data_IF_294323360519
#
_entry.id   IF_294323360519
#
_cell.length_a   1.000
_cell.length_b   1.000
_cell.length_c   1.000
_cell.angle_alpha   90.00
_cell.angle_beta   90.00
_cell.angle_gamma   90.00
#
_symmetry.space_group_name_H-M   'P 1'
#
loop_
_entity.id
_entity.type
_entity.pdbx_description
1 polymer ?
#
# COMPACT_ATOMS: atom_id res chain seq x y z
N UNK A 1 -34.37 -57.96 -24.53
CA UNK A 1 -33.33 -58.61 -26.48
C UNK A 1 -32.60 -57.08 -26.64
N UNK A 2 -31.37 -56.69 -26.98
CA UNK A 2 -30.78 -55.45 -27.76
C UNK A 2 -30.33 -54.66 -26.46
N UNK A 3 -28.82 -54.19 -26.28
CA UNK A 3 -27.98 -54.84 -26.58
C UNK A 3 -27.42 -53.60 -27.57
N UNK A 4 -26.25 -52.58 -27.02
CA UNK A 4 -25.73 -51.67 -27.97
C UNK A 4 -25.08 -50.35 -27.16
N UNK A 5 -23.79 -50.31 -26.77
CA UNK A 5 -22.03 -50.09 -26.92
C UNK A 5 -22.26 -48.44 -26.60
N UNK A 6 -21.80 -48.01 -25.96
CA UNK A 6 -21.12 -46.91 -25.36
C UNK A 6 -20.07 -46.17 -26.40
N UNK A 7 -19.99 -44.77 -27.06
CA UNK A 7 -19.33 -44.22 -27.32
C UNK A 7 -19.13 -42.64 -27.32
N UNK A 8 -18.30 -41.97 -26.10
CA UNK A 8 -18.03 -40.89 -25.51
C UNK A 8 -17.30 -40.30 -26.72
N UNK A 9 -17.57 -39.16 -27.59
CA UNK A 9 -16.76 -38.44 -28.59
C UNK A 9 -16.50 -37.35 -28.20
N UNK A 10 -15.24 -37.28 -28.12
CA UNK A 10 -14.54 -35.70 -27.81
C UNK A 10 -14.35 -34.91 -28.67
N UNK A 11 -14.82 -33.54 -28.04
CA UNK A 11 -15.03 -32.39 -29.27
C UNK A 11 -13.80 -32.09 -28.99
N UNK A 12 -12.53 -31.74 -29.38
CA UNK A 12 -11.55 -30.85 -29.40
C UNK A 12 -11.79 -29.31 -30.12
N UNK A 13 -11.51 -28.21 -29.50
CA UNK A 13 -11.94 -27.12 -30.53
C UNK A 13 -10.48 -26.91 -31.59
N UNK A 14 -11.74 -26.46 -32.31
CA UNK A 14 -10.49 -25.95 -33.93
C UNK A 14 -10.07 -24.47 -33.54
N UNK A 15 -8.69 -24.68 -33.80
CA UNK A 15 -7.96 -24.00 -33.87
C UNK A 15 -7.36 -23.22 -35.00
N UNK A 16 -8.33 -21.68 -34.87
CA UNK A 16 -8.35 -20.86 -35.64
C UNK A 16 -7.53 -19.86 -35.55
N UNK A 17 -6.57 -19.99 -36.47
CA UNK A 17 -5.44 -19.18 -36.64
C UNK A 17 -6.09 -18.19 -38.00
N UNK A 18 -6.33 -16.50 -37.68
CA UNK A 18 -6.61 -16.02 -38.78
C UNK A 18 -5.89 -14.44 -38.09
N UNK A 19 -4.45 -14.37 -39.55
CA UNK A 19 -3.55 -13.91 -38.98
C UNK A 19 -4.40 -11.72 -39.08
N UNK A 20 -3.99 -10.99 -38.55
CA UNK A 20 -4.03 -9.56 -38.41
C UNK A 20 -2.31 -9.21 -39.44
N UNK A 21 -2.83 -8.45 -40.74
CA UNK A 21 -2.45 -7.52 -41.09
C UNK A 21 -1.89 -6.28 -40.65
N UNK A 22 -0.23 -6.79 -40.30
CA UNK A 22 0.15 -5.29 -39.66
C UNK A 22 0.39 -4.03 -41.36
N UNK A 23 -0.13 -3.27 -41.87
CA UNK A 23 -0.21 -1.92 -41.91
C UNK A 23 0.46 -0.99 -41.91
N UNK A 24 2.05 -0.86 -42.34
CA UNK A 24 2.97 0.51 -42.80
C UNK A 24 2.70 1.16 -43.34
N UNK A 25 2.09 2.54 -43.18
CA UNK A 25 1.98 3.66 -44.00
C UNK A 25 3.07 4.25 -43.75
N UNK A 26 4.20 4.16 -44.85
CA UNK A 26 5.84 5.24 -44.85
C UNK A 26 5.27 5.96 -46.20
N UNK A 27 5.17 7.35 -46.11
CA UNK A 27 4.65 8.40 -47.21
C UNK A 27 6.56 9.20 -46.68
N UNK A 28 7.26 9.14 -47.83
CA UNK A 28 8.07 10.01 -48.35
C UNK A 28 9.03 10.82 -47.73
N UNK A 29 10.24 10.18 -47.60
CA UNK A 29 11.72 10.68 -47.36
C UNK A 29 11.81 12.16 -48.77
N UNK A 30 11.97 13.12 -48.79
CA UNK A 30 12.56 13.82 -49.58
C UNK A 30 13.66 14.94 -48.81
N UNK A 31 14.85 14.27 -48.71
CA UNK A 31 16.28 15.38 -48.45
C UNK A 31 16.19 16.30 -49.48
N UNK A 32 16.36 17.85 -48.52
CA UNK A 32 17.17 18.86 -49.63
C UNK A 32 17.62 19.61 -48.10
N UNK A 33 18.85 19.53 -48.41
CA UNK A 33 19.91 20.77 -48.03
C UNK A 33 19.90 22.05 -48.72
N UNK A 34 19.92 23.16 -47.56
CA UNK A 34 20.14 24.14 -47.87
C UNK A 34 20.50 24.79 -46.54
N UNK A 35 21.59 25.85 -46.50
CA UNK A 35 22.31 26.07 -44.94
C UNK A 35 21.92 27.64 -44.53
N UNK A 36 21.82 27.79 -43.36
CA UNK A 36 22.35 29.10 -42.78
C UNK A 36 20.95 30.26 -42.72
N UNK A 37 20.43 30.25 -41.32
CA UNK A 37 21.02 31.59 -40.91
C UNK A 37 20.37 31.59 -39.19
N UNK A 38 21.19 32.18 -38.51
CA UNK A 38 20.75 32.23 -37.02
C UNK A 38 19.37 33.63 -37.07
N UNK A 39 18.48 33.73 -36.36
CA UNK A 39 17.70 34.75 -35.60
C UNK A 39 17.18 33.60 -34.61
N UNK A 40 17.38 34.51 -33.20
CA UNK A 40 16.62 33.96 -32.32
C UNK A 40 15.60 35.14 -32.19
N UNK A 41 14.34 34.42 -32.07
CA UNK A 41 13.03 35.63 -31.38
C UNK A 41 12.63 34.29 -30.02
N UNK A 42 12.88 35.53 -29.07
CA UNK A 42 12.57 35.29 -27.58
C UNK A 42 11.18 35.09 -27.72
N UNK A 43 10.17 33.56 -28.01
CA UNK A 43 9.11 33.18 -28.04
C UNK A 43 8.86 33.43 -26.74
N UNK A 44 8.56 34.09 -25.97
CA UNK A 44 8.03 34.21 -24.55
C UNK A 44 6.79 32.79 -24.06
N UNK A 45 7.59 31.33 -23.93
CA UNK A 45 6.32 30.32 -23.04
C UNK A 45 5.67 30.75 -22.46
N UNK A 46 4.32 31.32 -22.78
CA UNK A 46 3.15 31.12 -21.53
C UNK A 46 3.02 30.14 -21.83
N UNK A 47 3.22 29.69 -20.03
CA UNK A 47 3.18 28.43 -19.53
C UNK A 47 1.31 28.74 -19.42
N UNK A 48 0.90 27.46 -19.61
CA UNK A 48 0.07 27.60 -19.45
C UNK A 48 -0.47 26.61 -18.23
N UNK A 49 -0.80 27.23 -17.10
CA UNK A 49 -0.94 26.48 -15.92
C UNK A 49 -2.02 25.26 -16.19
N UNK A 50 -1.55 24.20 -15.71
CA UNK A 50 -1.76 22.86 -16.39
C UNK A 50 -2.98 22.64 -14.51
N UNK A 51 -4.08 22.94 -14.97
CA UNK A 51 -5.21 22.18 -14.07
C UNK A 51 -5.07 20.97 -13.68
N UNK A 52 -4.91 20.80 -12.61
CA UNK A 52 -4.73 19.35 -11.94
C UNK A 52 -6.40 19.09 -12.01
N UNK A 53 -6.53 18.34 -12.85
CA UNK A 53 -7.66 17.80 -12.62
C UNK A 53 -8.13 16.87 -11.42
N UNK A 54 -9.10 18.01 -10.74
CA UNK A 54 -9.85 16.70 -9.32
C UNK A 54 -10.58 16.19 -9.86
N UNK A 55 -9.77 14.95 -9.26
CA UNK A 55 -10.40 13.10 -8.95
C UNK A 55 -11.59 13.47 -7.89
N UNK A 56 -13.14 13.13 -8.37
CA UNK A 56 -14.00 12.65 -7.74
C UNK A 56 -14.72 11.87 -7.53
N UNK A 57 -15.27 10.97 -6.15
CA UNK A 57 -15.88 9.76 -6.63
C UNK A 57 -17.21 9.75 -5.92
N UNK A 58 -18.38 9.05 -6.66
CA UNK A 58 -19.43 9.62 -5.91
C UNK A 58 -19.61 8.71 -4.64
N UNK A 59 -20.83 8.77 -3.81
CA UNK A 59 -21.09 7.86 -2.56
C UNK A 59 -20.61 6.05 -2.82
N UNK A 60 -21.83 5.89 -4.01
CA UNK A 60 -22.03 4.81 -4.62
C UNK A 60 -20.86 3.83 -4.44
N UNK A 61 -19.74 4.62 -6.06
CA UNK A 61 -18.66 4.02 -5.92
C UNK A 61 -17.46 4.24 -4.43
N UNK A 62 -17.47 4.73 -3.57
CA UNK A 62 -17.03 4.70 -2.57
C UNK A 62 -17.72 3.08 -1.88
N UNK A 63 -18.98 3.13 -1.51
CA UNK A 63 -19.18 2.13 -0.91
C UNK A 63 -18.83 0.95 -1.34
N UNK A 64 -18.93 0.64 -2.88
CA UNK A 64 -18.55 -0.75 -3.46
C UNK A 64 -17.22 -0.79 -3.24
N UNK A 65 -15.76 0.44 -3.39
CA UNK A 65 -14.80 -0.26 -2.89
C UNK A 65 -14.60 -0.41 -1.50
N UNK A 66 -15.70 0.15 -0.12
CA UNK A 66 -15.77 -0.15 0.94
C UNK A 66 -15.83 -1.73 0.92
N UNK A 67 -17.01 -2.34 0.14
CA UNK A 67 -17.20 -3.47 0.60
C UNK A 67 -16.38 -4.59 -0.19
N UNK A 68 -15.17 -3.94 -1.51
CA UNK A 68 -14.67 -4.55 -1.76
C UNK A 68 -12.96 -5.11 -0.60
N UNK A 69 -12.69 -3.54 0.32
CA UNK A 69 -11.61 -3.56 1.35
C UNK A 69 -12.28 -4.50 2.64
N UNK A 70 -13.82 -4.32 2.94
CA UNK A 70 -14.41 -5.27 4.10
C UNK A 70 -13.71 -6.89 2.93
N UNK A 71 -14.32 -7.22 2.58
CA UNK A 71 -14.17 -8.70 1.59
C UNK A 71 -12.60 -8.90 1.96
N UNK A 72 -11.59 -8.53 1.18
CA UNK A 72 -10.84 -8.50 0.82
C UNK A 72 -9.49 -8.32 2.58
N UNK A 73 -10.18 -8.08 3.63
CA UNK A 73 -9.70 -7.93 4.70
C UNK A 73 -10.20 -9.07 5.63
N UNK A 74 -11.53 -8.85 5.39
CA UNK A 74 -11.97 -10.55 6.20
C UNK A 74 -11.19 -11.90 5.77
N UNK A 75 -10.92 -12.00 4.14
CA UNK A 75 -9.88 -13.45 3.81
C UNK A 75 -8.85 -13.25 3.93
N UNK A 76 -7.72 -11.66 4.25
CA UNK A 76 -6.27 -11.83 4.06
C UNK A 76 -5.93 -11.10 5.32
N UNK A 77 -6.54 -11.06 6.64
CA UNK A 77 -6.17 -10.67 7.50
C UNK A 77 -5.55 -9.28 7.76
N UNK A 78 -5.47 -8.38 6.34
CA UNK A 78 -4.49 -7.42 6.06
C UNK A 78 -5.53 -6.37 5.25
N UNK A 79 -5.30 -4.93 5.24
CA UNK A 79 -5.73 -4.57 4.18
C UNK A 79 -4.81 -4.74 3.10
N UNK A 80 -5.97 -4.24 1.94
CA UNK A 80 -4.90 -4.19 0.71
C UNK A 80 -4.07 -2.69 0.00
N UNK A 81 -3.11 -2.59 -0.43
CA UNK A 81 -2.35 -1.29 -0.74
C UNK A 81 -3.25 -0.43 -1.08
N UNK A 82 -3.97 -0.83 -1.92
CA UNK A 82 -4.87 0.26 -2.77
C UNK A 82 -5.94 -0.35 -2.75
N UNK A 83 -7.41 0.74 -3.41
CA UNK A 83 -8.39 0.04 -3.97
C UNK A 83 -8.83 0.67 -5.08
N UNK A 84 -9.31 -0.10 -6.48
CA UNK A 84 -9.67 0.51 -7.85
C UNK A 84 -10.86 1.00 -7.50
N UNK A 85 -11.08 2.67 -7.36
CA UNK A 85 -12.51 3.35 -7.95
C UNK A 85 -12.49 3.69 -8.84
N UNK A 86 -12.88 3.56 -9.73
CA UNK A 86 -13.64 4.02 -11.38
C UNK A 86 -12.18 4.01 -12.07
N UNK A 87 -11.75 2.60 -11.96
CA UNK A 87 -10.46 2.88 -12.77
C UNK A 87 -9.15 3.99 -12.16
N UNK A 88 -9.12 4.59 -11.13
CA UNK A 88 -8.08 5.25 -10.40
C UNK A 88 -7.93 3.97 -9.12
N UNK A 89 -5.97 3.72 -8.98
CA UNK A 89 -5.53 3.11 -7.62
C UNK A 89 -5.61 4.20 -6.50
N UNK A 90 -6.56 3.76 -5.60
CA UNK A 90 -6.91 4.93 -4.09
C UNK A 90 -6.00 3.90 -3.24
N UNK A 91 -4.84 4.74 -2.49
CA UNK A 91 -4.42 4.04 -1.17
C UNK A 91 -5.18 3.86 -0.16
N UNK A 92 -4.53 3.54 0.60
CA UNK A 92 -5.39 2.99 2.16
C UNK A 92 -5.41 4.43 2.60
N UNK A 93 -4.72 5.05 3.01
CA UNK A 93 -4.50 6.51 3.24
C UNK A 93 -5.89 7.41 2.79
N UNK A 94 -5.84 7.26 1.24
CA UNK A 94 -6.57 8.41 0.98
C UNK A 94 -8.49 7.74 0.69
N UNK A 95 -8.11 6.38 0.85
CA UNK A 95 -9.65 5.81 0.77
C UNK A 95 -10.10 5.93 2.49
N UNK A 96 -9.14 6.01 3.87
CA UNK A 96 -9.68 6.45 4.33
C UNK A 96 -10.54 7.81 4.90
N UNK A 97 -9.52 8.55 4.21
CA UNK A 97 -10.15 10.15 3.62
C UNK A 97 -11.76 9.82 3.34
N UNK A 98 -11.75 9.22 2.01
CA UNK A 98 -13.26 8.95 1.21
C UNK A 98 -13.94 7.85 2.20
N UNK A 99 -13.58 7.33 2.76
CA UNK A 99 -14.85 6.38 3.66
C UNK A 99 -15.10 7.54 4.53
N UNK A 100 -14.54 8.30 5.49
CA UNK A 100 -14.76 9.27 6.42
C UNK A 100 -15.35 10.34 6.20
N UNK A 101 -15.39 10.62 5.18
CA UNK A 101 -15.78 11.71 3.86
C UNK A 101 -17.49 11.32 4.19
N UNK A 102 -17.52 10.27 3.51
CA UNK A 102 -19.09 9.56 3.09
C UNK A 102 -19.55 9.48 4.46
N UNK A 103 -18.75 8.97 5.21
CA UNK A 103 -19.90 8.73 6.40
C UNK A 103 -20.46 9.98 6.88
N UNK A 104 -19.40 10.55 7.04
CA UNK A 104 -20.01 12.17 7.66
C UNK A 104 -21.00 12.85 7.24
N UNK A 105 -20.76 13.00 6.26
CA UNK A 105 -22.00 13.32 4.62
C UNK A 105 -23.45 12.81 4.71
N UNK A 106 -23.09 11.21 4.62
CA UNK A 106 -24.11 10.52 4.63
C UNK A 106 -24.94 10.64 6.22
N UNK A 107 -24.24 10.55 7.88
CA UNK A 107 -24.53 11.68 8.80
C UNK A 107 -25.60 12.30 8.84
N UNK A 108 -25.48 13.14 7.92
CA UNK A 108 -26.02 15.01 7.75
C UNK A 108 -26.42 14.85 6.37
N UNK A 109 -27.36 13.55 5.93
CA UNK A 109 -28.14 13.67 5.25
C UNK A 109 -27.89 14.53 3.65
N UNK A 110 -26.79 14.20 3.03
CA UNK A 110 -25.96 14.55 2.02
C UNK A 110 -25.07 13.30 1.50
N UNK A 111 -24.95 13.51 -0.30
CA UNK A 111 -25.13 12.59 -0.94
C UNK A 111 -23.53 12.97 -2.20
N UNK A 112 -22.95 14.30 -1.62
CA UNK A 112 -21.85 14.63 -2.50
C UNK A 112 -21.20 13.84 -2.94
N UNK A 113 -20.45 14.50 -4.27
CA UNK A 113 -19.03 13.92 -4.74
C UNK A 113 -17.96 14.12 -3.70
N UNK A 114 -17.36 13.06 -3.45
CA UNK A 114 -15.99 13.70 -2.77
C UNK A 114 -14.84 14.07 -3.49
N UNK A 115 -14.04 14.43 -3.42
CA UNK A 115 -12.48 15.14 -3.96
C UNK A 115 -11.58 14.18 -3.44
N UNK A 116 -10.91 13.45 -4.42
CA UNK A 116 -9.83 12.77 -3.64
C UNK A 116 -9.14 13.97 -2.86
N UNK A 117 -7.93 13.68 -1.90
CA UNK A 117 -7.39 14.45 -1.22
C UNK A 117 -6.01 13.56 -1.66
N UNK A 118 -4.59 14.31 -1.52
CA UNK A 118 -3.62 13.29 -1.29
C UNK A 118 -3.10 13.15 0.28
N UNK A 119 -3.33 11.81 0.49
CA UNK A 119 -3.09 11.92 2.15
C UNK A 119 -2.34 11.22 2.24
N UNK A 120 -0.55 10.93 2.99
CA UNK A 120 0.34 10.38 3.51
C UNK A 120 0.23 9.49 4.24
N UNK A 121 0.68 7.80 4.31
CA UNK A 121 0.99 7.26 5.55
C UNK A 121 0.99 7.89 6.58
N UNK A 122 0.79 6.86 7.36
CA UNK A 122 1.31 6.79 8.74
C UNK A 122 2.40 6.57 9.37
N UNK A 123 3.14 7.12 10.50
CA UNK A 123 4.00 6.95 10.59
C UNK A 123 4.36 5.56 11.40
N UNK A 124 3.89 5.12 12.65
CA UNK A 124 4.01 4.72 13.62
C UNK A 124 2.57 3.96 14.23
N UNK A 125 1.52 3.18 13.48
CA UNK A 125 0.08 3.27 14.31
C UNK A 125 0.49 1.78 15.65
N UNK A 126 -0.05 2.44 16.58
CA UNK A 126 -0.48 1.58 17.69
C UNK A 126 -1.40 1.44 18.22
N UNK A 127 -1.40 0.24 18.28
CA UNK A 127 -3.37 -0.24 18.91
C UNK A 127 -3.64 -0.42 20.50
N UNK A 128 -4.55 -0.07 20.73
CA UNK A 128 -4.76 -0.41 22.20
C UNK A 128 -6.37 -0.38 22.73
N UNK A 129 -7.13 -1.32 21.49
CA UNK A 129 -8.94 -1.99 21.71
C UNK A 129 -8.88 -2.82 22.28
N UNK A 130 -10.32 -2.83 22.91
CA UNK A 130 -11.07 -3.70 23.42
C UNK A 130 -11.77 -3.98 22.36
N UNK A 131 -12.44 -5.69 22.25
CA UNK A 131 -13.30 -5.80 21.40
C UNK A 131 -14.67 -5.27 21.72
N UNK A 132 -15.43 -5.41 21.23
CA UNK A 132 -17.04 -4.75 21.05
C UNK A 132 -17.55 -3.67 19.68
N UNK A 133 -18.73 -2.94 20.42
CA UNK A 133 -19.18 -2.46 19.19
C UNK A 133 -19.57 -0.60 19.02
N UNK A 134 -19.69 -0.05 18.19
CA UNK A 134 -19.17 1.46 18.47
C UNK A 134 -21.06 1.30 18.03
N UNK A 135 -21.38 2.41 18.79
CA UNK A 135 -23.14 2.63 17.86
C UNK A 135 -22.45 3.73 17.34
N UNK A 136 -24.20 4.09 16.53
CA UNK A 136 -23.96 4.98 15.53
C UNK A 136 -23.76 6.53 15.58
N UNK A 137 -23.64 6.92 16.83
CA UNK A 137 -23.42 8.49 17.12
C UNK A 137 -21.78 8.24 17.59
N UNK A 138 -21.27 7.23 18.43
CA UNK A 138 -19.32 7.14 18.09
C UNK A 138 -18.63 6.72 17.04
N UNK A 139 -19.32 5.88 16.18
CA UNK A 139 -18.08 6.00 14.90
C UNK A 139 -18.59 6.86 14.10
N UNK A 140 -19.61 7.66 14.33
CA UNK A 140 -19.86 8.92 13.07
C UNK A 140 -19.26 9.99 14.05
N UNK A 141 -18.61 10.32 15.52
CA UNK A 141 -17.88 11.27 15.81
C UNK A 141 -16.13 10.38 15.54
N UNK A 142 -16.21 9.44 15.36
CA UNK A 142 -14.94 8.42 15.74
C UNK A 142 -14.35 9.01 13.89
N UNK A 143 -15.46 9.20 12.87
CA UNK A 143 -15.16 9.19 11.45
C UNK A 143 -14.63 10.88 11.30
N UNK A 144 -15.63 11.61 11.99
CA UNK A 144 -15.48 13.25 11.80
C UNK A 144 -14.37 13.70 12.69
N UNK A 145 -13.87 12.74 13.60
CA UNK A 145 -12.59 12.81 14.28
C UNK A 145 -10.99 13.00 13.14
N UNK A 146 -11.34 11.50 12.62
CA UNK A 146 -10.39 11.36 11.59
C UNK A 146 -10.08 11.68 10.37
N UNK A 147 -11.42 12.38 9.50
CA UNK A 147 -11.56 13.34 9.11
C UNK A 147 -10.50 14.63 8.87
N UNK A 148 -11.01 14.97 10.04
CA UNK A 148 -10.82 16.85 10.75
C UNK A 148 -9.10 16.48 10.90
N UNK A 149 -8.38 15.42 11.25
CA UNK A 149 -7.22 15.15 11.41
C UNK A 149 -6.40 14.98 9.48
N UNK A 150 -7.06 13.92 9.57
CA UNK A 150 -6.62 14.35 7.72
C UNK A 150 -6.64 15.88 7.28
N UNK A 151 -7.81 16.50 7.27
CA UNK A 151 -7.39 17.62 6.47
C UNK A 151 -6.29 18.66 6.96
N UNK A 152 -6.39 18.53 8.17
CA UNK A 152 -5.51 19.83 8.98
C UNK A 152 -3.90 19.07 8.85
N UNK A 153 -3.29 17.72 8.60
CA UNK A 153 -2.51 17.25 8.71
C UNK A 153 -2.33 16.60 7.35
N UNK A 154 -2.69 16.45 6.35
CA UNK A 154 -2.75 15.77 4.66
C UNK A 154 -1.91 14.33 5.34
N UNK A 155 -2.10 13.88 6.42
CA UNK A 155 -1.53 12.39 6.65
C UNK A 155 -2.74 11.85 7.17
N UNK A 156 -3.25 10.40 7.42
CA UNK A 156 -3.57 9.59 8.39
C UNK A 156 -3.27 9.49 8.87
N UNK A 157 -4.26 9.09 10.48
CA UNK A 157 -3.50 9.69 11.29
C UNK A 157 -2.84 8.09 12.10
N UNK A 158 -1.90 7.95 13.22
CA UNK A 158 -1.21 6.85 13.69
C UNK A 158 -2.75 5.72 13.84
N UNK A 159 -3.71 6.59 15.24
CA UNK A 159 -4.81 6.04 15.66
C UNK A 159 -5.63 7.48 16.01
N UNK A 160 -6.58 7.06 16.52
CA UNK A 160 -7.62 7.81 17.11
C UNK A 160 -8.40 6.99 18.03
N UNK A 161 -8.69 7.99 18.82
CA UNK A 161 -9.20 7.21 20.37
C UNK A 161 -10.65 7.19 20.15
N UNK A 162 -10.89 6.37 20.53
CA UNK A 162 -12.51 5.81 21.06
C UNK A 162 -12.88 5.25 23.17
N UNK A 163 -14.17 5.03 22.85
CA UNK A 163 -14.92 4.15 24.11
C UNK A 163 -14.57 3.00 23.88
N UNK A 164 -14.16 2.30 23.11
CA UNK A 164 -13.05 1.02 23.17
C UNK A 164 -11.44 0.88 23.16
N UNK A 165 -11.27 2.21 23.34
CA UNK A 165 -9.56 2.44 23.57
C UNK A 165 -9.21 2.75 22.23
N UNK A 166 -7.92 2.84 22.04
CA UNK A 166 -7.32 3.21 20.37
C UNK A 166 -7.24 2.40 19.69
N UNK A 167 -7.88 3.02 18.73
CA UNK A 167 -8.13 2.30 17.60
C UNK A 167 -6.67 2.92 16.18
N UNK A 168 -6.03 1.90 15.77
CA UNK A 168 -5.04 2.52 14.92
C UNK A 168 -5.54 2.04 13.30
N UNK A 169 -4.71 2.81 12.86
CA UNK A 169 -5.59 3.47 10.99
C UNK A 169 -5.95 2.08 10.01
N UNK A 170 -5.09 0.63 10.81
CA UNK A 170 -5.41 -0.47 9.52
C UNK A 170 -7.21 -0.67 9.90
N UNK A 171 -7.71 -0.68 11.90
CA UNK A 171 -8.66 -1.24 12.38
C UNK A 171 -10.01 -0.16 11.76
N UNK A 172 -9.61 1.13 11.80
CA UNK A 172 -10.25 2.52 11.50
C UNK A 172 -10.86 2.28 9.86
N UNK A 173 -9.50 1.70 8.81
CA UNK A 173 -10.01 1.51 6.93
C UNK A 173 -11.40 0.32 7.28
N UNK A 174 -11.12 -0.83 8.13
CA UNK A 174 -11.65 -2.03 7.96
C UNK A 174 -13.27 -1.86 8.67
N UNK A 175 -13.33 -0.70 9.99
CA UNK A 175 -14.31 -0.67 10.74
C UNK A 175 -15.25 0.19 10.17
N UNK A 176 -14.49 1.08 9.26
CA UNK A 176 -15.43 2.30 8.61
C UNK A 176 -15.96 1.35 6.89
N UNK A 177 -15.03 1.01 6.53
CA UNK A 177 -15.42 -0.35 5.37
C UNK A 177 -16.25 -1.45 5.91
N UNK A 178 -16.84 -1.86 6.92
CA UNK A 178 -18.10 -2.47 7.46
C UNK A 178 -19.11 -1.55 7.17
N UNK A 179 -18.81 -0.05 7.65
CA UNK A 179 -20.04 0.55 7.92
C UNK A 179 -20.91 0.91 6.35
N UNK A 180 -19.37 1.43 5.69
CA UNK A 180 -19.91 1.40 4.18
C UNK A 180 -20.34 0.15 3.20
N UNK A 181 -20.13 -0.94 3.46
CA UNK A 181 -20.91 -1.83 2.98
C UNK A 181 -21.95 -2.50 3.67
N UNK A 182 -22.82 -1.84 5.01
CA UNK A 182 -23.84 -1.86 5.02
C UNK A 182 -24.53 -1.10 4.76
N UNK A 183 -24.13 0.20 4.66
CA UNK A 183 -24.99 1.06 3.76
C UNK A 183 -25.37 0.55 2.80
N UNK A 184 -24.55 0.25 1.73
CA UNK A 184 -24.62 0.25 0.25
C UNK A 184 -25.77 -0.78 -0.24
N UNK A 185 -25.73 -1.94 0.88
CA UNK A 185 -26.78 -3.54 0.97
C UNK A 185 -28.01 -3.01 1.63
N UNK A 186 -28.13 -1.73 2.41
CA UNK A 186 -29.34 -1.59 3.37
C UNK A 186 -29.75 -0.21 3.30
N UNK A 187 -29.14 0.78 2.61
CA UNK A 187 -29.80 2.17 1.99
C UNK A 187 -29.89 3.42 3.39
N UNK A 188 -28.75 2.26 4.63
CA UNK A 188 -28.91 3.95 6.13
C UNK A 188 -27.43 3.12 6.57
N UNK A 189 -27.31 3.98 6.98
CA UNK A 189 -25.92 4.06 8.32
C UNK A 189 -26.55 2.85 9.34
N UNK A 190 -25.80 1.72 10.04
CA UNK A 190 -25.84 1.02 10.52
C UNK A 190 -25.68 1.28 12.40
N UNK A 191 -26.61 0.76 13.19
CA UNK A 191 -27.17 1.32 14.44
C UNK A 191 -25.76 0.96 15.27
N UNK A 192 -25.27 -0.23 14.84
CA UNK A 192 -23.67 -0.21 15.69
C UNK A 192 -22.55 -1.04 14.18
N UNK A 193 -21.48 -1.19 14.57
CA UNK A 193 -20.34 -1.26 14.45
C UNK A 193 -19.37 -2.31 15.07
N UNK A 194 -18.81 -3.65 14.81
CA UNK A 194 -17.86 -4.18 15.59
C UNK A 194 -16.44 -3.86 15.42
N UNK A 195 -16.03 -3.62 16.35
CA UNK A 195 -14.44 -3.32 16.76
C UNK A 195 -13.82 -4.61 16.84
N UNK A 196 -12.51 -5.41 16.20
CA UNK A 196 -11.82 -6.04 17.21
C UNK A 196 -10.60 -6.00 17.48
N UNK A 197 -9.89 -6.29 18.27
CA UNK A 197 -8.54 -6.36 17.98
C UNK A 197 -7.61 -6.73 17.37
N UNK A 198 -6.57 -6.36 16.41
CA UNK A 198 -5.65 -6.39 15.87
C UNK A 198 -4.49 -7.37 16.26
N UNK A 199 -4.31 -6.98 17.46
CA UNK A 199 -2.96 -7.51 18.31
C UNK A 199 -3.22 -8.69 19.08
N UNK A 200 -4.12 -9.27 18.83
CA UNK A 200 -4.28 -10.77 18.85
C UNK A 200 -4.02 -11.99 18.24
N UNK A 201 -3.55 -11.63 16.91
CA UNK A 201 -2.94 -12.64 16.13
C UNK A 201 -1.21 -12.75 16.94
N UNK A 202 -1.58 -14.17 17.02
CA UNK A 202 -0.13 -14.60 17.86
C UNK A 202 0.97 -14.30 17.66
N UNK A 203 2.12 -13.62 18.26
CA UNK A 203 3.26 -13.60 18.22
C UNK A 203 3.46 -14.12 19.48
N UNK A 204 3.57 -15.55 19.46
CA UNK A 204 4.45 -16.12 20.93
C UNK A 204 5.84 -15.67 20.53
N UNK A 205 6.50 -14.97 22.22
CA UNK A 205 7.86 -14.44 22.56
C UNK A 205 8.02 -15.50 22.80
N UNK A 206 9.46 -15.93 22.35
CA UNK A 206 10.72 -16.42 23.22
C UNK A 206 11.81 -15.57 23.25
N UNK A 207 12.51 -15.17 24.60
CA UNK A 207 13.35 -14.91 25.02
C UNK A 207 14.57 -15.77 25.27
N UNK A 208 16.21 -15.68 25.17
CA UNK A 208 17.37 -15.90 25.49
C UNK A 208 18.58 -16.49 24.30
N UNK A 209 19.32 -15.01 23.90
CA UNK A 209 20.68 -15.76 24.42
C UNK A 209 21.77 -16.25 23.57
N UNK A 210 20.49 -17.14 22.69
CA UNK A 210 21.78 -18.28 22.11
C UNK A 210 20.72 -18.19 20.35
N UNK A 211 20.29 -17.65 20.33
CA UNK A 211 18.75 -17.39 19.35
C UNK A 211 18.91 -16.28 18.19
N UNK A 212 19.68 -15.46 18.49
CA UNK A 212 20.10 -14.42 17.23
C UNK A 212 20.08 -14.55 16.32
N UNK A 213 20.95 -15.95 15.70
CA UNK A 213 20.83 -16.36 14.53
C UNK A 213 19.45 -16.72 13.71
N UNK A 214 19.00 -17.56 14.47
CA UNK A 214 17.82 -18.06 14.38
C UNK A 214 16.54 -17.04 13.91
N UNK A 215 16.62 -15.88 15.06
CA UNK A 215 15.83 -14.75 14.53
C UNK A 215 16.01 -13.69 13.66
N UNK A 216 17.24 -13.98 13.07
CA UNK A 216 17.61 -13.08 12.10
C UNK A 216 17.18 -14.28 10.74
N UNK A 217 17.26 -15.48 10.71
CA UNK A 217 17.19 -16.42 9.42
C UNK A 217 15.41 -16.40 9.64
N UNK A 218 14.38 -16.42 10.62
CA UNK A 218 13.32 -16.47 10.78
C UNK A 218 12.64 -15.02 10.22
N UNK A 219 13.75 -13.94 10.38
CA UNK A 219 13.33 -12.66 9.81
C UNK A 219 13.80 -12.63 8.28
N UNK A 220 14.36 -13.23 7.79
CA UNK A 220 15.28 -13.42 6.22
C UNK A 220 14.05 -14.02 5.75
N UNK A 221 13.98 -14.81 5.94
CA UNK A 221 13.19 -16.34 5.06
C UNK A 221 11.64 -15.45 5.18
N UNK A 222 10.95 -14.74 5.99
CA UNK A 222 9.72 -13.79 6.07
C UNK A 222 10.19 -12.20 4.96
N UNK A 223 11.22 -11.53 4.91
CA UNK A 223 11.48 -10.68 4.33
C UNK A 223 11.55 -11.25 2.50
N UNK A 224 12.28 -12.42 2.20
CA UNK A 224 12.22 -13.02 1.04
C UNK A 224 10.90 -12.78 0.52
N UNK A 225 9.87 -13.28 0.75
CA UNK A 225 8.46 -13.10 0.40
C UNK A 225 8.20 -12.10 -0.21
N UNK A 226 8.92 -10.87 -0.10
CA UNK A 226 8.37 -9.52 -0.56
C UNK A 226 8.89 -9.20 -1.89
N UNK A 227 8.36 -9.16 -2.94
CA UNK A 227 8.71 -8.55 -4.09
C UNK A 227 9.44 -7.27 -3.97
N UNK A 228 10.30 -7.00 -5.34
CA UNK A 228 10.85 -5.32 -5.46
C UNK A 228 10.34 -5.09 -6.11
N UNK A 229 10.00 -3.45 -5.70
CA UNK A 229 9.11 -3.03 -6.75
C UNK A 229 9.47 -1.33 -5.86
N UNK A 230 9.54 -0.98 -7.29
CA UNK A 230 10.66 0.18 -7.82
C UNK A 230 9.21 1.53 -6.72
N UNK A 231 9.22 2.37 -6.10
CA UNK A 231 8.89 3.63 -5.84
C UNK A 231 7.69 3.29 -4.72
N UNK A 232 8.31 2.12 -3.89
CA UNK A 232 6.96 1.84 -3.09
C UNK A 232 8.19 1.88 -1.95
N UNK A 233 8.24 3.09 -1.04
CA UNK A 233 9.85 3.37 0.23
C UNK A 233 8.99 3.48 0.88
N UNK A 234 7.54 3.10 1.52
CA UNK A 234 7.03 2.96 3.02
C UNK A 234 7.63 1.48 3.75
N UNK A 235 8.20 1.19 4.67
CA UNK A 235 8.23 -0.22 5.33
C UNK A 235 7.03 -0.26 5.78
N UNK A 236 6.29 0.44 5.75
CA UNK A 236 4.74 -0.22 6.25
C UNK A 236 4.21 -1.01 5.02
N UNK A 237 4.86 -1.06 3.47
CA UNK A 237 4.09 -1.89 2.53
C UNK A 237 4.63 -2.75 2.39
N UNK A 238 5.49 -3.32 3.14
CA UNK A 238 6.59 -4.77 3.12
C UNK A 238 5.36 -5.68 3.49
N UNK A 239 4.84 -5.43 4.58
CA UNK A 239 3.64 -6.11 5.55
C UNK A 239 2.22 -5.77 4.94
N UNK A 240 2.04 -4.56 4.60
CA UNK A 240 0.38 -4.73 4.08
C UNK A 240 0.32 -5.00 2.20
N UNK A 241 1.61 -5.08 1.66
CA UNK A 241 1.52 -5.44 0.45
C UNK A 241 2.06 -6.81 -0.34
N UNK A 242 2.91 -7.11 0.51
CA UNK A 242 3.66 -8.50 0.08
C UNK A 242 5.10 -7.71 -0.81
N UNK A 243 5.12 -6.48 -1.00
CA UNK A 243 6.33 -5.49 -1.90
C UNK A 243 6.83 -4.68 -1.03
N UNK A 244 8.21 -3.94 -1.61
CA UNK A 244 8.45 -2.38 -1.33
C UNK A 244 9.83 -2.39 -2.23
N UNK A 245 10.51 -0.68 -2.68
CA UNK A 245 11.44 -0.82 -2.75
C UNK A 245 12.61 -0.92 -1.52
N UNK A 246 13.85 -0.86 -2.27
CA UNK A 246 15.15 -0.85 -1.25
C UNK A 246 14.58 0.13 -0.02
N UNK A 247 14.13 1.45 0.25
CA UNK A 247 13.86 1.90 1.17
C UNK A 247 12.73 1.32 1.91
N UNK A 248 11.52 0.53 1.88
CA UNK A 248 10.55 -0.42 2.27
C UNK A 248 11.34 -1.20 2.94
N UNK A 249 12.24 -1.58 2.34
CA UNK A 249 12.48 -3.30 2.96
C UNK A 249 13.68 -3.57 3.83
N UNK A 250 14.76 -2.52 3.65
CA UNK A 250 15.96 -1.63 4.67
C UNK A 250 14.72 -1.02 6.09
N UNK A 251 13.72 -0.66 5.90
CA UNK A 251 13.21 0.31 6.84
C UNK A 251 12.22 -1.22 7.49
N UNK A 252 11.90 -2.07 6.94
CA UNK A 252 11.08 -3.07 7.18
C UNK A 252 12.24 -3.95 8.54
N UNK A 253 13.29 -4.44 7.62
CA UNK A 253 14.19 -5.29 8.25
C UNK A 253 14.41 -4.47 9.74
N UNK A 254 14.55 -3.20 9.37
CA UNK A 254 15.45 -2.36 10.96
C UNK A 254 14.17 -2.68 12.02
N UNK A 255 13.10 -2.20 11.69
CA UNK A 255 11.90 -2.28 12.69
C UNK A 255 11.89 -3.62 12.82
N UNK A 256 11.73 -5.08 12.32
CA UNK A 256 11.71 -6.19 13.11
C UNK A 256 13.05 -6.38 13.46
N UNK A 257 14.16 -6.35 13.25
CA UNK A 257 15.11 -7.29 14.08
C UNK A 257 15.72 -5.58 15.47
N UNK A 258 15.28 -4.71 15.19
CA UNK A 258 15.97 -3.55 16.06
C UNK A 258 14.51 -4.10 17.85
N UNK A 259 12.99 -4.65 17.22
CA UNK A 259 12.12 -5.12 18.02
C UNK A 259 12.54 -6.26 18.59
N UNK A 260 13.26 -7.04 17.56
CA UNK A 260 13.67 -8.53 18.89
C UNK A 260 15.23 -8.31 19.48
N UNK A 261 15.34 -7.17 19.19
CA UNK A 261 17.05 -6.46 20.37
C UNK A 261 18.20 -7.33 19.03
N UNK A 262 17.42 -7.36 18.14
CA UNK A 262 19.23 -7.41 17.45
C UNK A 262 20.03 -5.93 17.29
N UNK A 263 21.17 -5.75 17.19
CA UNK A 263 21.50 -4.40 16.46
C UNK A 263 21.73 -4.04 15.02
N UNK A 264 21.02 -3.74 14.66
CA UNK A 264 20.70 -3.30 13.07
C UNK A 264 20.87 -1.77 12.55
N UNK A 265 21.42 -1.39 11.74
CA UNK A 265 21.78 -0.10 11.16
C UNK A 265 21.21 -0.32 9.82
N UNK A 266 20.84 1.30 9.22
CA UNK A 266 20.35 1.25 7.60
C UNK A 266 21.78 1.83 7.16
N UNK A 267 22.22 1.67 5.89
CA UNK A 267 22.74 2.19 4.95
C UNK A 267 22.36 2.54 3.71
N UNK A 268 23.07 3.65 3.80
CA UNK A 268 22.75 4.40 2.11
C UNK A 268 23.88 4.88 1.52
N UNK A 269 23.53 5.12 0.04
CA UNK A 269 24.16 5.85 -0.62
C UNK A 269 24.47 7.67 -0.85
N UNK A 270 25.20 8.32 -0.67
CA UNK A 270 24.95 9.55 -0.51
C UNK A 270 24.69 10.18 -1.82
N UNK A 271 24.24 11.96 -1.64
CA UNK A 271 23.17 12.71 -2.35
C UNK A 271 24.27 12.78 -3.51
N UNK A 272 23.83 12.29 -4.76
CA UNK A 272 24.48 12.65 -5.79
C UNK A 272 24.94 11.66 -6.63
N UNK A 273 24.91 10.23 -6.36
CA UNK A 273 25.38 8.80 -7.00
C UNK A 273 23.74 8.20 -7.27
N UNK A 274 23.60 8.35 -8.39
CA UNK A 274 22.46 7.71 -9.19
C UNK A 274 23.08 6.06 -9.96
N UNK A 275 21.89 4.92 -9.20
CA UNK A 275 20.92 5.18 -8.72
C UNK A 275 21.10 5.28 -7.23
N UNK A 276 20.24 5.59 -6.19
CA UNK A 276 20.21 5.84 -5.02
C UNK A 276 19.63 4.71 -4.67
N UNK A 277 20.50 3.71 -3.35
CA UNK A 277 19.96 2.16 -2.68
C UNK A 277 20.60 2.79 -1.46
N UNK A 278 19.62 1.49 -0.61
CA UNK A 278 19.75 1.24 0.89
C UNK A 278 20.05 0.43 1.02
N UNK A 279 20.43 -0.27 2.14
CA UNK A 279 20.41 -1.92 3.17
C UNK A 279 20.72 -2.08 3.98
N UNK A 280 20.40 -2.69 5.31
CA UNK A 280 21.47 -2.71 6.46
C UNK A 280 22.10 -3.66 6.39
N UNK A 281 22.76 -3.34 7.82
CA UNK A 281 23.39 -3.80 8.36
C UNK A 281 23.43 -4.37 10.02
N UNK A 282 23.87 -5.67 10.53
CA UNK A 282 23.49 -6.10 11.45
C UNK A 282 24.77 -6.39 12.46
N UNK A 283 24.03 -6.52 13.89
CA UNK A 283 25.93 -7.08 14.97
C UNK A 283 24.99 -7.87 15.60
N UNK A 284 25.53 -9.20 16.01
CA UNK A 284 24.88 -10.45 16.78
C UNK A 284 26.12 -10.56 17.49
N UNK A 285 27.27 -9.80 17.59
CA UNK A 285 28.43 -10.20 18.30
C UNK A 285 29.81 -10.29 17.39
N UNK A 286 29.92 -10.01 16.12
CA UNK A 286 31.05 -10.03 15.87
C UNK A 286 31.21 -9.30 15.02
N UNK A 287 31.45 -7.79 14.99
CA UNK A 287 30.88 -6.78 14.51
C UNK A 287 29.87 -6.52 13.36
N UNK A 288 29.79 -5.78 12.82
CA UNK A 288 28.71 -5.07 11.79
C UNK A 288 28.99 -6.00 10.49
N UNK A 289 28.06 -6.75 10.14
CA UNK A 289 28.03 -7.06 8.62
C UNK A 289 26.81 -7.09 8.11
N UNK A 290 26.74 -6.74 6.24
CA UNK A 290 25.75 -6.57 5.75
C UNK A 290 24.80 -7.83 5.86
N UNK A 291 23.46 -7.30 5.52
CA UNK A 291 22.12 -8.28 5.29
C UNK A 291 22.38 -9.55 4.58
N UNK A 292 22.27 -10.65 4.73
CA UNK A 292 22.72 -11.46 3.52
C UNK A 292 21.16 -12.15 2.43
N UNK A 293 21.14 -11.04 1.81
CA UNK A 293 19.88 -11.27 0.77
C UNK A 293 19.59 -12.50 -0.05
N UNK A 294 21.25 -13.14 -0.16
CA UNK A 294 21.22 -14.24 -1.73
C UNK A 294 21.06 -15.32 -0.81
N UNK A 295 21.56 -15.54 0.79
CA UNK A 295 20.84 -16.75 1.81
C UNK A 295 20.02 -16.42 1.82
N UNK A 296 18.64 -15.50 1.87
CA UNK A 296 17.14 -15.92 2.37
C UNK A 296 16.79 -15.77 0.26
N UNK A 297 17.32 -16.17 -0.69
CA UNK A 297 16.61 -15.77 -1.68
C UNK A 297 15.80 -14.72 -1.98
N UNK A 298 16.19 -13.45 -0.99
CA UNK A 298 15.43 -12.07 -1.47
C UNK A 298 15.38 -11.50 -2.99
N UNK A 299 14.35 -11.02 -3.29
CA UNK A 299 14.42 -10.09 -4.68
C UNK A 299 14.90 -8.50 -4.30
N UNK A 300 15.28 -8.13 -2.92
CA UNK A 300 16.01 -7.20 -3.10
C UNK A 300 17.49 -7.53 -3.00
N UNK A 301 17.97 -6.54 -2.86
CA UNK A 301 19.94 -6.32 -2.84
C UNK A 301 20.77 -5.78 -1.70
N UNK A 302 22.17 -6.06 -1.68
CA UNK A 302 22.92 -5.60 -1.15
C UNK A 302 23.70 -4.06 -1.44
N UNK A 303 24.75 -4.31 -1.15
CA UNK A 303 25.62 -2.87 -1.75
C UNK A 303 25.81 -2.74 -3.12
N UNK A 304 25.46 -1.59 -3.84
CA UNK A 304 25.61 -1.65 -4.71
C UNK A 304 26.73 -0.76 -5.43
N UNK A 305 27.45 -0.82 -4.81
CA UNK A 305 29.05 0.72 -4.70
C UNK A 305 29.39 0.87 -3.93
N UNK A 306 30.22 2.15 -3.81
CA UNK A 306 31.20 2.49 -2.45
C UNK A 306 30.86 3.90 -2.05
N UNK A 307 30.93 4.87 -0.80
CA UNK A 307 30.68 6.03 -0.51
C UNK A 307 29.32 5.75 0.35
N UNK A 308 29.53 4.91 1.47
CA UNK A 308 28.22 4.83 1.73
C UNK A 308 28.51 5.69 3.83
N UNK A 309 27.31 5.80 4.17
CA UNK A 309 27.09 6.06 5.50
C UNK A 309 25.83 5.54 6.21
N UNK A 310 25.61 5.37 7.65
CA UNK A 310 24.60 5.41 8.41
C UNK A 310 23.67 6.30 8.62
N UNK A 311 22.58 5.82 7.86
CA UNK A 311 21.56 6.88 7.92
C UNK A 311 20.73 6.71 9.23
N UNK A 312 20.71 5.42 9.92
CA UNK A 312 20.05 5.12 10.90
C UNK A 312 20.41 3.78 11.82
N UNK A 313 21.25 4.14 13.10
CA UNK A 313 21.12 2.91 14.37
C UNK A 313 20.16 2.67 15.16
N UNK A 314 20.08 1.68 15.71
CA UNK A 314 19.76 0.94 16.47
C UNK A 314 20.48 0.85 18.00
N UNK A 315 21.41 1.15 17.46
CA UNK A 315 22.35 1.37 18.83
C UNK A 315 23.11 2.93 19.37
#
# INVERSE_FOLDING_TARGET
MGGGIIKRNWILPVLMLVGMVLIFNVSGVSAATTSSSTTINHTKTVTAKQTAVKINFTPSQINTAASKVKTYYETNHKLPCYVNINNHKVTMPQFLQLVTDNIYQLSNKKSNSITLKNVTAPSKPVENVKTGQLTQAQYISLAKTTRNYIYTKGAAPNNVNSSLGTIKFQNLVYSFSKVLAFQATNNRLPNYVSVTSLTQISTSTVKNGSNAQAIVDSIGYAEAKFEDIQGQSSPCVMDQCGYGDCWADSGWLYNKLSKAGIAVRVIGHTKGSYPLHRWIEINIGNGWKTWDYAKYNSQHHGPTGSGDYVVKSSV
#
